data_IF_305466133412
#
_entry.id   IF_305466133412
#
_cell.length_a   1.000
_cell.length_b   1.000
_cell.length_c   1.000
_cell.angle_alpha   90.00
_cell.angle_beta   90.00
_cell.angle_gamma   90.00
#
_symmetry.space_group_name_H-M   'P 1'
#
loop_
_entity.id
_entity.type
_entity.pdbx_description
1 polymer ?
#
# COMPACT_ATOMS: atom_id res chain seq x y z
N UNK A 1 25.43 10.56 -4.32
CA UNK A 1 24.48 9.44 -4.37
C UNK A 1 23.26 10.19 -4.71
N UNK A 2 23.04 10.02 -6.04
CA UNK A 2 21.46 10.67 -6.85
C UNK A 2 20.60 9.52 -6.18
N UNK A 3 19.19 10.33 -5.91
CA UNK A 3 18.50 9.54 -5.38
C UNK A 3 17.74 9.43 -6.83
N UNK A 4 17.72 7.81 -7.15
CA UNK A 4 16.53 7.65 -8.27
C UNK A 4 14.99 7.95 -8.31
N UNK A 5 14.32 8.05 -9.37
CA UNK A 5 13.17 8.99 -9.56
C UNK A 5 12.47 7.98 -9.04
N UNK A 6 11.37 7.68 -8.69
CA UNK A 6 10.07 6.46 -8.48
C UNK A 6 9.93 5.87 -9.81
N UNK A 7 9.79 6.94 -11.23
CA UNK A 7 9.69 6.35 -12.47
C UNK A 7 10.74 5.39 -12.93
N UNK A 8 12.05 5.81 -12.20
CA UNK A 8 12.98 4.87 -12.65
C UNK A 8 13.29 3.80 -11.90
N UNK A 9 12.68 3.66 -10.60
CA UNK A 9 12.94 2.72 -9.64
C UNK A 9 11.51 1.69 -10.84
N UNK A 10 10.46 2.28 -11.00
CA UNK A 10 9.34 1.33 -11.51
C UNK A 10 9.98 0.52 -13.17
N UNK A 11 10.49 1.60 -13.64
CA UNK A 11 11.19 1.12 -14.90
C UNK A 11 12.56 0.02 -14.66
N UNK A 12 13.45 -0.14 -13.73
CA UNK A 12 13.98 -1.48 -13.35
C UNK A 12 13.92 -2.51 -13.56
N UNK A 13 14.50 -3.40 -14.42
CA UNK A 13 13.95 -4.61 -14.41
C UNK A 13 14.52 -5.54 -13.57
N UNK A 14 15.60 -4.77 -12.69
CA UNK A 14 16.16 -5.72 -11.55
C UNK A 14 15.26 -5.52 -10.37
N UNK A 15 14.36 -4.55 -10.15
CA UNK A 15 13.56 -4.16 -9.22
C UNK A 15 12.20 -5.46 -9.51
N UNK A 16 11.40 -4.84 -10.65
CA UNK A 16 10.75 -6.06 -11.32
C UNK A 16 11.06 -7.48 -11.16
N UNK A 17 12.40 -7.87 -11.64
CA UNK A 17 12.39 -9.27 -11.01
C UNK A 17 12.38 -9.97 -10.27
N UNK A 18 12.32 -9.02 -8.80
CA UNK A 18 11.87 -9.46 -7.08
C UNK A 18 10.81 -9.49 -7.15
N UNK A 19 9.90 -8.54 -7.68
CA UNK A 19 8.81 -8.83 -7.06
C UNK A 19 7.63 -9.79 -6.71
N UNK A 20 6.97 -10.44 -5.57
CA UNK A 20 6.68 -11.03 -5.54
C UNK A 20 5.41 -11.87 -6.58
N UNK A 21 5.06 -12.87 -6.70
CA UNK A 21 3.96 -13.04 -7.41
C UNK A 21 2.64 -13.11 -6.46
N UNK A 22 1.75 -12.11 -7.16
CA UNK A 22 0.02 -12.06 -6.44
C UNK A 22 -0.52 -13.63 -7.34
N UNK A 23 -0.54 -14.50 -6.67
CA UNK A 23 -1.47 -15.76 -8.08
C UNK A 23 -3.05 -15.69 -7.88
N UNK A 24 -3.24 -15.32 -6.95
CA UNK A 24 -4.88 -15.47 -6.17
C UNK A 24 -5.24 -14.24 -5.79
N UNK A 25 -5.45 -12.78 -6.88
CA UNK A 25 -5.84 -11.65 -6.15
C UNK A 25 -7.41 -11.36 -5.44
N UNK A 26 -8.29 -12.61 -5.19
CA UNK A 26 -9.15 -12.46 -4.48
C UNK A 26 -9.13 -12.63 -3.32
N UNK A 27 -8.02 -12.61 -2.85
CA UNK A 27 -7.09 -12.93 -1.27
C UNK A 27 -7.00 -11.80 -0.76
N UNK A 28 -7.14 -10.57 -1.75
CA UNK A 28 -6.97 -8.90 -1.35
C UNK A 28 -7.71 -8.59 -0.81
N UNK A 29 -9.37 -9.16 -1.27
CA UNK A 29 -10.62 -8.45 -0.68
C UNK A 29 -10.82 -8.50 0.81
N UNK A 30 -11.03 -7.23 0.77
CA UNK A 30 -11.43 -6.85 2.48
C UNK A 30 -10.34 -5.62 2.81
N UNK A 31 -10.70 -5.49 4.47
CA UNK A 31 -9.73 -4.52 4.99
C UNK A 31 -8.15 -4.96 5.43
N UNK A 32 -7.35 -4.15 5.03
CA UNK A 32 -6.25 -4.06 5.03
C UNK A 32 -6.29 -2.36 5.73
N UNK A 33 -5.55 -2.91 7.61
CA UNK A 33 -5.03 -1.73 8.18
C UNK A 33 -3.50 -0.98 8.17
N UNK A 34 -3.21 0.29 7.96
CA UNK A 34 -1.54 0.56 7.73
C UNK A 34 -1.44 0.39 8.93
N UNK A 35 -0.12 -0.21 9.39
CA UNK A 35 0.76 -0.06 10.73
C UNK A 35 1.72 0.77 10.59
N UNK A 36 2.39 1.25 9.20
CA UNK A 36 3.56 1.54 9.30
C UNK A 36 3.28 2.14 7.47
N UNK A 37 3.62 3.39 7.45
CA UNK A 37 3.84 3.96 6.59
C UNK A 37 5.08 5.14 6.22
N UNK A 38 5.33 5.54 4.99
CA UNK A 38 6.10 6.85 4.71
C UNK A 38 5.74 8.00 4.16
N UNK A 39 4.18 7.53 4.03
CA UNK A 39 3.25 8.71 3.23
C UNK A 39 2.69 9.94 4.40
N UNK A 40 3.59 11.29 4.07
CA UNK A 40 3.19 12.31 4.65
C UNK A 40 1.55 12.68 4.77
N UNK A 41 0.69 12.29 4.09
CA UNK A 41 -0.91 12.25 4.29
C UNK A 41 -1.29 11.48 5.05
N UNK A 42 -0.06 10.46 6.11
CA UNK A 42 -1.32 9.46 7.02
C UNK A 42 -0.56 9.92 8.59
N UNK A 43 1.16 10.52 8.40
CA UNK A 43 1.79 11.06 9.42
C UNK A 43 1.71 12.43 9.63
N UNK A 44 1.60 13.07 9.11
CA UNK A 44 1.40 14.66 9.11
C UNK A 44 0.29 15.59 8.95
N UNK A 45 -0.78 14.30 8.77
CA UNK A 45 -2.30 15.50 8.64
C UNK A 45 -2.86 15.48 9.82
N UNK A 46 -2.77 16.50 10.56
CA UNK A 46 -3.53 16.80 12.14
C UNK A 46 -5.09 16.50 11.76
N UNK A 47 -5.86 15.38 10.87
CA UNK A 47 -6.94 15.49 10.52
C UNK A 47 -7.11 14.19 10.15
N UNK A 48 -6.33 13.37 9.84
CA UNK A 48 -6.50 11.85 9.23
C UNK A 48 -5.84 10.89 10.27
N UNK A 49 -6.50 9.67 10.91
CA UNK A 49 -6.04 9.27 11.61
C UNK A 49 -6.26 7.75 11.32
N UNK A 50 -5.67 6.13 11.58
CA UNK A 50 -5.83 4.59 11.41
C UNK A 50 -6.08 4.23 9.83
N UNK A 51 -5.85 4.74 8.84
CA UNK A 51 -6.38 4.44 7.62
C UNK A 51 -6.28 3.21 7.19
N UNK A 52 -7.47 2.62 6.97
CA UNK A 52 -7.62 1.15 6.13
C UNK A 52 -7.82 1.35 4.78
N UNK A 53 -6.94 0.77 3.96
CA UNK A 53 -7.49 -0.14 2.71
C UNK A 53 -8.56 -1.16 2.83
N UNK A 54 -9.59 -0.77 1.59
CA UNK A 54 -10.92 -1.93 1.95
C UNK A 54 -11.03 -1.83 0.42
N UNK A 55 -10.51 -3.07 -0.38
CA UNK A 55 -10.70 -3.83 -1.38
C UNK A 55 -11.43 -4.50 -1.59
N UNK A 56 -12.24 -3.98 -2.90
CA UNK A 56 -13.49 -4.60 -3.63
C UNK A 56 -13.46 -5.95 -3.90
N UNK A 57 -14.49 -6.42 -3.93
CA UNK A 57 -14.13 -8.43 -5.04
C UNK A 57 -14.12 -8.10 -6.27
N UNK A 58 -12.68 -8.82 -6.70
CA UNK A 58 -12.66 -8.80 -8.49
C UNK A 58 -14.05 -8.94 -9.31
N UNK A 59 -13.67 -8.19 -9.96
CA UNK A 59 -15.16 -7.91 -11.36
C UNK A 59 -14.52 -8.95 -12.66
N UNK A 60 -15.25 -9.73 -12.96
CA UNK A 60 -15.48 -10.56 -13.92
C UNK A 60 -15.85 -9.83 -15.46
N UNK A 61 -14.95 -10.35 -16.75
CA UNK A 61 -14.13 -11.22 -17.07
C UNK A 61 -12.78 -11.22 -17.02
N UNK A 62 -12.44 -9.83 -16.85
CA UNK A 62 -11.34 -9.61 -16.51
C UNK A 62 -10.97 -9.59 -15.02
N UNK A 63 -10.87 -10.34 -14.56
CA UNK A 63 -10.53 -10.86 -12.90
C UNK A 63 -9.13 -9.07 -12.53
N UNK A 64 -9.25 -8.35 -12.61
CA UNK A 64 -7.94 -7.39 -12.50
C UNK A 64 -8.64 -5.80 -11.92
N UNK A 65 -9.43 -5.90 -11.75
CA UNK A 65 -10.23 -4.56 -11.55
C UNK A 65 -11.13 -5.22 -10.18
N UNK A 66 -10.50 -4.41 -8.76
CA UNK A 66 -11.05 -3.84 -7.75
C UNK A 66 -11.43 -2.95 -7.42
N UNK A 67 -12.64 -2.35 -6.69
CA UNK A 67 -12.53 -1.34 -6.21
C UNK A 67 -11.64 -1.32 -4.94
N UNK A 68 -11.15 0.06 -4.67
CA UNK A 68 -10.11 0.66 -3.73
C UNK A 68 -11.07 1.96 -2.69
N UNK A 69 -11.92 1.41 -1.43
CA UNK A 69 -11.65 2.95 -0.63
C UNK A 69 -11.06 2.66 0.51
N UNK A 70 -10.13 3.60 0.43
CA UNK A 70 -9.11 3.88 1.70
C UNK A 70 -10.17 4.94 2.93
N UNK A 71 -10.29 4.18 3.85
CA UNK A 71 -11.12 4.61 5.52
C UNK A 71 -10.46 5.28 5.94
N UNK A 72 -10.51 6.34 6.72
CA UNK A 72 -10.01 6.82 7.39
C UNK A 72 -10.59 7.62 8.76
N UNK A 73 -9.77 7.94 9.99
CA UNK A 73 -11.03 9.22 10.90
C UNK A 73 -10.55 10.14 10.96
N UNK A 74 -11.13 11.22 10.69
CA UNK A 74 -11.02 12.74 11.38
C UNK A 74 -10.92 13.20 12.98
N UNK A 75 -10.48 14.00 13.20
CA UNK A 75 -10.30 14.67 14.57
C UNK A 75 -11.58 14.63 15.71
N UNK A 76 -12.74 15.21 14.53
CA UNK A 76 -13.98 15.42 14.84
C UNK A 76 -14.65 13.61 15.22
N UNK A 77 -14.57 12.80 15.15
CA UNK A 77 -14.70 11.62 15.12
C UNK A 77 -15.45 10.97 14.15
N UNK A 78 -15.53 12.00 13.11
CA UNK A 78 -16.07 11.41 11.81
C UNK A 78 -15.74 10.67 10.82
N UNK A 79 -16.06 9.75 10.02
CA UNK A 79 -15.22 9.25 9.15
C UNK A 79 -15.21 9.82 7.38
N UNK A 80 -13.92 9.31 6.98
CA UNK A 80 -13.82 9.85 5.30
C UNK A 80 -13.39 8.86 4.78
N UNK A 81 -13.81 8.75 3.73
CA UNK A 81 -12.97 8.23 2.44
C UNK A 81 -12.22 8.35 1.56
N UNK A 82 -11.29 7.89 0.34
CA UNK A 82 -10.89 8.09 -0.49
C UNK A 82 -11.21 7.05 -1.80
N UNK A 83 -11.94 7.20 -2.74
CA UNK A 83 -12.35 6.03 -3.72
C UNK A 83 -11.73 6.10 -5.15
N UNK A 84 -11.59 4.72 -5.50
CA UNK A 84 -10.76 4.50 -6.56
C UNK A 84 -11.27 2.94 -6.86
N UNK A 85 -10.98 2.64 -8.22
CA UNK A 85 -10.48 1.63 -8.70
C UNK A 85 -9.17 0.82 -8.79
N UNK A 86 -8.57 -0.09 -8.49
CA UNK A 86 -6.96 -0.51 -8.91
C UNK A 86 -7.35 -1.71 -9.78
N UNK A 87 -6.50 -1.25 -10.91
CA UNK A 87 -6.43 -2.29 -12.48
C UNK A 87 -5.51 -3.16 -12.02
N UNK A 88 -5.44 -4.69 -11.91
CA UNK A 88 -3.72 -5.20 -12.19
C UNK A 88 -3.17 -5.47 -13.23
N UNK A 89 -2.10 -4.90 -13.63
CA UNK A 89 -0.96 -5.54 -14.72
C UNK A 89 -1.20 -6.94 -14.80
N UNK A 90 -1.51 -7.26 -16.42
CA UNK A 90 -1.74 -8.78 -16.83
C UNK A 90 -0.13 -9.55 -16.80
N UNK A 91 0.93 -8.21 -17.19
CA UNK A 91 2.43 -8.92 -17.38
C UNK A 91 3.30 -8.92 -16.08
N UNK A 92 2.52 -8.27 -15.16
CA UNK A 92 2.95 -8.25 -13.70
C UNK A 92 1.82 -8.04 -12.68
N UNK A 93 2.20 -9.04 -12.11
CA UNK A 93 0.63 -9.90 -11.33
C UNK A 93 0.73 -8.75 -9.53
N UNK A 94 2.24 -8.12 -9.33
CA UNK A 94 2.56 -7.47 -8.04
C UNK A 94 2.03 -5.89 -8.39
N UNK A 95 1.55 -5.74 -9.60
CA UNK A 95 1.64 -4.36 -10.01
C UNK A 95 0.36 -3.58 -10.07
N UNK A 96 -0.30 -2.75 -9.52
CA UNK A 96 -1.72 -1.84 -9.81
C UNK A 96 -1.29 -0.58 -10.30
N UNK A 97 -2.77 -0.13 -11.24
CA UNK A 97 -3.00 1.53 -11.62
C UNK A 97 -3.83 1.76 -10.97
N UNK A 98 -3.87 2.51 -9.71
CA UNK A 98 -4.92 3.02 -9.20
C UNK A 98 -5.72 4.27 -10.06
N UNK A 99 -7.09 4.37 -9.87
CA UNK A 99 -7.76 5.70 -10.95
C UNK A 99 -9.04 6.54 -9.63
N UNK A 100 -8.89 7.41 -8.97
CA UNK A 100 -9.79 8.23 -8.26
C UNK A 100 -10.98 7.99 -8.81
N UNK A 101 -11.99 8.23 -8.03
CA UNK A 101 -13.45 8.12 -8.50
C UNK A 101 -13.93 10.18 -8.41
N UNK A 102 -15.06 10.60 -8.56
CA UNK A 102 -15.35 11.60 -8.57
C UNK A 102 -14.31 12.44 -8.86
N UNK A 103 -14.12 13.96 -7.96
CA UNK A 103 -12.96 15.11 -8.73
C UNK A 103 -11.82 14.45 -8.57
N UNK A 104 -11.46 13.56 -8.23
CA UNK A 104 -9.85 12.32 -8.04
C UNK A 104 -9.82 11.85 -9.59
N UNK A 105 -10.73 11.75 -10.40
CA UNK A 105 -10.94 10.83 -11.35
C UNK A 105 -9.62 11.53 -12.52
N UNK A 106 -9.02 12.39 -12.04
CA UNK A 106 -7.89 13.15 -13.61
C UNK A 106 -6.37 12.31 -12.19
N UNK A 107 -6.39 11.63 -11.12
CA UNK A 107 -5.23 11.14 -10.50
C UNK A 107 -5.26 9.57 -11.06
N UNK A 108 -4.13 9.28 -11.10
CA UNK A 108 -3.60 8.02 -11.05
C UNK A 108 -2.08 7.90 -10.12
N UNK A 109 -2.13 6.60 -9.97
CA UNK A 109 -1.17 5.97 -8.85
C UNK A 109 -0.47 4.99 -9.20
N UNK A 110 0.75 4.25 -9.79
CA UNK A 110 1.29 2.81 -9.44
C UNK A 110 1.46 2.38 -8.51
N UNK A 111 1.12 1.48 -8.14
CA UNK A 111 2.17 0.58 -6.98
C UNK A 111 2.11 -0.98 -6.60
N UNK A 112 2.70 -1.39 -6.08
CA UNK A 112 3.80 -2.50 -6.48
C UNK A 112 3.48 -3.04 -4.71
N UNK A 113 3.28 -4.24 -5.20
CA UNK A 113 3.32 -5.61 -4.34
C UNK A 113 4.71 -5.65 -3.55
N UNK A 114 6.00 -5.39 -2.56
CA UNK A 114 7.13 -5.95 -2.56
C UNK A 114 7.37 -7.10 -1.75
N UNK A 115 5.71 -7.39 -0.63
CA UNK A 115 5.83 -8.32 0.05
C UNK A 115 4.54 -8.55 -0.04
N UNK A 116 4.20 -10.38 -0.03
CA UNK A 116 2.71 -10.92 0.65
C UNK A 116 2.57 -11.98 1.11
N UNK A 117 1.99 -12.03 2.12
CA UNK A 117 1.67 -13.21 2.88
C UNK A 117 0.52 -13.27 3.31
N UNK A 118 -0.65 -13.82 2.76
CA UNK A 118 -1.92 -14.33 2.82
C UNK A 118 -1.91 -14.90 4.32
N UNK A 119 -1.16 -15.96 4.79
CA UNK A 119 -0.90 -16.68 5.99
C UNK A 119 -1.24 -15.88 7.27
N UNK A 120 -0.25 -14.98 7.19
CA UNK A 120 0.01 -14.28 7.88
C UNK A 120 -0.76 -13.47 8.38
N UNK A 121 -1.62 -13.07 6.77
CA UNK A 121 -1.94 -11.35 6.28
C UNK A 121 -1.46 -10.23 6.83
N UNK A 122 -0.21 -10.24 6.27
CA UNK A 122 1.06 -8.97 6.05
C UNK A 122 1.25 -8.78 4.84
N UNK A 123 1.06 -7.97 4.18
CA UNK A 123 1.26 -7.22 3.23
C UNK A 123 2.55 -6.00 3.13
N UNK A 124 3.42 -5.82 2.45
CA UNK A 124 4.04 -4.30 2.35
C UNK A 124 4.29 -3.70 0.59
N UNK A 125 3.52 -2.77 0.43
CA UNK A 125 3.22 -2.17 -0.71
C UNK A 125 4.10 -0.81 -1.00
N UNK A 126 4.54 -0.56 -1.98
CA UNK A 126 5.25 0.37 -2.64
C UNK A 126 4.34 1.46 -3.60
N UNK A 127 4.37 2.65 -3.14
CA UNK A 127 3.51 3.63 -3.98
C UNK A 127 4.67 4.61 -5.13
N UNK A 128 4.24 4.66 -6.08
CA UNK A 128 5.42 5.32 -7.03
C UNK A 128 4.71 7.29 -6.86
N UNK A 129 5.60 8.38 -7.10
CA UNK A 129 5.10 9.84 -6.66
C UNK A 129 3.69 9.69 -8.05
N UNK A 130 2.87 10.85 -7.06
CA UNK A 130 1.74 11.18 -8.25
C UNK A 130 2.01 12.82 -8.34
N UNK A 131 1.60 13.84 -8.79
CA UNK A 131 1.48 15.22 -8.87
C UNK A 131 1.37 15.60 -7.34
N UNK A 132 0.71 15.00 -6.37
CA UNK A 132 -0.24 14.97 -4.83
C UNK A 132 0.73 14.67 -3.99
N UNK A 133 1.27 13.42 -4.03
CA UNK A 133 1.61 12.42 -3.30
C UNK A 133 3.02 11.94 -3.79
N UNK A 134 4.17 12.39 -2.26
CA UNK A 134 5.24 12.13 -2.98
C UNK A 134 5.15 10.40 -2.40
N UNK A 135 6.87 9.40 -3.52
CA UNK A 135 6.77 8.26 -3.54
C UNK A 135 6.55 7.53 -1.75
N UNK A 136 6.26 6.40 -1.96
CA UNK A 136 5.85 5.88 -0.23
C UNK A 136 5.86 4.49 -0.04
N UNK A 137 5.45 3.83 0.95
CA UNK A 137 5.56 2.54 1.60
C UNK A 137 4.61 2.87 2.30
N UNK A 138 3.78 1.48 2.24
CA UNK A 138 2.94 0.76 3.35
C UNK A 138 2.64 -0.78 3.82
N UNK A 139 3.21 -1.03 4.97
CA UNK A 139 3.00 -2.44 5.95
C UNK A 139 1.35 -1.87 6.26
N UNK A 140 1.15 -2.84 5.68
CA UNK A 140 -0.36 -3.15 6.53
C UNK A 140 -0.75 -4.82 6.42
N UNK A 141 -1.47 -5.12 7.46
CA UNK A 141 -2.07 -6.73 8.19
C UNK A 141 -3.84 -6.19 8.07
N UNK A 142 -4.37 -7.68 7.90
CA UNK A 142 -5.47 -7.82 8.35
C UNK A 142 -5.71 -7.57 9.82
N UNK A 143 -4.99 -7.55 10.68
CA UNK A 143 -5.50 -7.48 12.07
C UNK A 143 -5.62 -6.15 12.14
N UNK A 144 -6.75 -6.08 12.78
CA UNK A 144 -6.40 -4.32 13.45
C UNK A 144 -5.72 -3.69 13.76
N UNK A 145 -5.46 -2.47 14.31
CA UNK A 145 -4.65 -1.38 14.80
C UNK A 145 -4.06 -2.01 16.19
N UNK A 146 -5.20 -2.28 16.84
CA UNK A 146 -4.23 -3.52 18.21
C UNK A 146 -3.75 -4.77 18.53
N UNK A 147 -3.58 -5.16 16.97
CA UNK A 147 -3.37 -6.55 16.96
C UNK A 147 -2.42 -6.79 17.71
N UNK A 148 -2.25 -8.08 18.12
CA UNK A 148 -1.21 -8.76 19.05
C UNK A 148 0.20 -8.62 18.80
N UNK A 149 0.83 -9.01 19.87
CA UNK A 149 2.52 -9.64 19.26
C UNK A 149 3.16 -10.50 18.05
N UNK A 150 2.21 -11.24 17.98
CA UNK A 150 1.91 -12.07 16.48
C UNK A 150 1.89 -11.38 15.34
N UNK A 151 1.29 -10.40 15.24
CA UNK A 151 0.65 -9.36 14.64
C UNK A 151 2.23 -8.34 14.12
N UNK A 152 3.27 -8.35 15.58
CA UNK A 152 4.22 -7.05 15.46
C UNK A 152 5.30 -7.97 14.51
N UNK A 153 5.50 -9.66 14.85
CA UNK A 153 6.46 -10.28 14.72
C UNK A 153 6.18 -10.51 13.20
N UNK A 154 4.96 -10.82 12.51
CA UNK A 154 4.88 -10.75 11.13
C UNK A 154 4.97 -9.45 10.63
N UNK A 155 4.50 -8.25 11.07
CA UNK A 155 4.78 -6.84 10.43
C UNK A 155 6.35 -6.69 10.07
N UNK A 156 7.04 -7.06 11.58
CA UNK A 156 9.10 -6.57 11.41
C UNK A 156 9.75 -7.89 10.02
N UNK A 157 8.73 -9.29 10.52
CA UNK A 157 9.86 -9.84 9.43
C UNK A 157 9.39 -9.91 8.14
N UNK A 158 8.25 -9.26 7.85
CA UNK A 158 8.04 -8.42 6.15
C UNK A 158 8.85 -7.35 5.79
N UNK A 159 9.01 -6.37 6.83
CA UNK A 159 9.92 -5.35 6.67
C UNK A 159 11.38 -5.52 6.33
N UNK A 160 11.79 -6.95 6.97
CA UNK A 160 13.31 -7.27 6.99
C UNK A 160 13.31 -7.93 5.74
N UNK A 161 12.57 -8.94 5.18
CA UNK A 161 12.30 -9.30 4.09
C UNK A 161 12.09 -8.60 2.94
N UNK A 162 11.93 -7.28 2.74
CA UNK A 162 11.62 -6.84 1.90
C UNK A 162 12.96 -5.40 1.69
N UNK A 163 13.54 -5.36 3.07
CA UNK A 163 15.20 -4.77 3.62
C UNK A 163 15.98 -5.54 3.07
N UNK A 164 15.94 -6.56 2.98
CA UNK A 164 17.28 -7.76 2.59
C UNK A 164 17.32 -8.32 0.65
N UNK A 165 16.01 -7.84 0.53
CA UNK A 165 15.62 -8.16 -1.00
C UNK A 165 15.58 -7.08 -2.00
N UNK A 166 15.55 -5.12 -1.85
CA UNK A 166 15.10 -4.37 -2.41
C UNK A 166 16.20 -3.55 -2.27
N UNK A 167 17.40 -3.26 -2.17
CA UNK A 167 18.40 -2.37 -1.49
C UNK A 167 18.30 -0.63 -2.16
N UNK A 168 17.45 -0.86 -3.21
CA UNK A 168 17.01 0.86 -3.84
C UNK A 168 16.13 1.50 -2.91
N UNK A 169 15.41 0.28 -1.93
CA UNK A 169 14.20 1.06 -1.11
C UNK A 169 14.63 1.22 0.42
N UNK A 170 16.14 1.31 0.80
CA UNK A 170 16.26 1.41 2.05
C UNK A 170 16.75 3.01 2.44
N UNK A 171 16.31 3.99 1.58
CA UNK A 171 15.34 5.72 2.34
C UNK A 171 14.30 5.26 2.71
N UNK A 172 13.30 4.52 2.09
CA UNK A 172 12.07 4.34 2.48
C UNK A 172 11.62 3.52 3.50
N UNK A 173 12.12 2.74 3.92
CA UNK A 173 12.76 1.51 4.82
C UNK A 173 12.41 2.43 5.97
N UNK A 174 13.85 3.41 5.95
CA UNK A 174 14.49 3.96 6.94
C UNK A 174 13.78 5.26 7.84
N UNK A 175 11.86 5.63 7.08
CA UNK A 175 11.25 6.51 7.23
C UNK A 175 9.93 6.10 7.94
N UNK A 176 9.86 4.42 7.66
CA UNK A 176 9.07 3.95 8.63
C UNK A 176 8.09 4.34 9.95
N UNK A 177 7.21 4.81 9.46
CA UNK A 177 6.85 5.17 11.03
C UNK A 177 4.65 4.96 11.22
N UNK A 178 4.87 4.73 12.15
CA UNK A 178 3.43 4.10 12.75
C UNK A 178 2.65 5.73 12.82
N UNK A 179 1.28 5.45 11.90
CA UNK A 179 -0.06 6.83 11.56
C UNK A 179 -0.47 6.52 12.88
N UNK A 180 -1.21 7.97 13.02
CA UNK A 180 -1.77 7.91 14.55
C UNK A 180 -3.28 7.26 14.51
N UNK A 181 -3.74 6.22 15.74
CA UNK A 181 -4.19 6.00 15.86
C UNK A 181 -5.38 6.44 16.08
N UNK A 182 -5.72 7.91 16.84
CA UNK A 182 -6.56 8.58 17.48
C UNK A 182 -5.93 10.46 17.55
N UNK A 183 -7.11 11.06 17.24
CA UNK A 183 -6.80 11.91 17.62
C UNK A 183 -6.17 12.59 19.05
#
# INVERSE_FOLDING_TARGET
>A
MGCSSSSQIAADRAFLDQLPRVENPVLLHGAWHVHRTTLPMWLHADDKFAPTLNYGPLVPPVATKMTDTVIYHKRDGSVSDIRGENVQDVSCSAHFTWRGYGLLRFITSEWYFLHVDHDAGVDVIYFTSTLFTPEGMDVVSRAGPLGGADNASSLNAAVEHVRGRFAILQPLLGRLATPPLRP
#
